data_IF_613295000629
#
_entry.id   IF_613295000629
#
_cell.length_a   1.000
_cell.length_b   1.000
_cell.length_c   1.000
_cell.angle_alpha   90.00
_cell.angle_beta   90.00
_cell.angle_gamma   90.00
#
_symmetry.space_group_name_H-M   'P 1'
#
loop_
_entity.id
_entity.type
_entity.pdbx_description
1 polymer ?
#
# COMPACT_ATOMS: atom_id res chain seq x y z
N UNK A 1 -20.90 19.96 18.14
CA UNK A 1 -20.48 19.42 17.45
C UNK A 1 -20.15 19.90 17.30
N UNK A 2 -19.62 19.93 17.60
CA UNK A 2 -19.18 19.82 17.33
C UNK A 2 -18.84 19.43 17.02
N UNK A 3 -19.01 19.02 16.82
CA UNK A 3 -18.19 18.65 16.83
C UNK A 3 -18.16 18.26 15.90
N UNK A 4 -17.77 17.76 16.15
CA UNK A 4 -18.29 17.74 16.14
C UNK A 4 -17.91 17.04 15.72
N UNK A 5 -18.46 16.56 15.93
CA UNK A 5 -18.77 16.12 15.90
C UNK A 5 -20.00 15.78 15.29
N UNK A 6 -21.15 15.78 15.41
CA UNK A 6 -22.23 14.92 14.92
C UNK A 6 -22.33 16.20 13.26
N UNK A 7 -21.58 16.06 12.91
CA UNK A 7 -22.11 16.89 11.57
C UNK A 7 -21.67 15.76 10.54
N UNK A 8 -22.06 15.98 9.62
CA UNK A 8 -22.28 14.94 8.28
C UNK A 8 -20.42 14.39 8.11
N UNK A 9 -19.85 15.90 8.15
CA UNK A 9 -18.07 15.74 7.55
C UNK A 9 -17.63 15.61 8.76
N UNK A 10 -18.09 15.08 9.77
CA UNK A 10 -17.50 14.33 10.74
C UNK A 10 -17.48 12.95 11.27
N UNK A 11 -18.20 12.33 10.21
CA UNK A 11 -18.20 11.39 10.73
C UNK A 11 -17.49 10.15 9.74
N UNK A 12 -16.68 9.64 10.13
CA UNK A 12 -15.68 8.44 9.56
C UNK A 12 -16.03 7.47 8.56
N UNK A 13 -15.38 8.20 7.27
CA UNK A 13 -15.76 8.00 6.06
C UNK A 13 -14.90 6.72 5.96
N UNK A 14 -15.47 5.43 5.89
CA UNK A 14 -15.34 3.84 5.95
C UNK A 14 -15.41 3.61 4.62
N UNK A 15 -13.71 4.11 4.06
CA UNK A 15 -13.01 3.82 2.82
C UNK A 15 -13.38 2.14 2.93
N UNK A 16 -13.34 0.96 1.98
CA UNK A 16 -12.90 -0.23 2.34
C UNK A 16 -11.71 -0.23 1.68
N UNK A 17 -10.86 -1.27 2.51
CA UNK A 17 -9.61 -1.37 2.06
C UNK A 17 -9.74 -2.61 1.25
N UNK A 18 -8.81 -2.04 0.04
CA UNK A 18 -8.61 -2.62 -1.18
C UNK A 18 -7.20 -3.43 -1.24
N UNK A 19 -7.38 -4.61 -2.00
CA UNK A 19 -6.03 -5.29 -2.21
C UNK A 19 -5.11 -4.72 -3.01
N UNK A 20 -5.16 -3.22 -3.20
CA UNK A 20 -4.01 -3.06 -4.29
C UNK A 20 -4.26 -1.51 -3.60
N UNK A 21 -3.28 -0.32 -3.90
CA UNK A 21 -2.55 0.60 -2.91
C UNK A 21 -1.82 0.82 -4.31
N UNK A 22 -2.58 2.60 -4.88
CA UNK A 22 -1.19 3.22 -5.39
C UNK A 22 -0.39 4.56 -5.13
N UNK A 23 0.19 4.16 -4.96
CA UNK A 23 1.25 5.31 -4.67
C UNK A 23 1.77 6.84 -5.36
N UNK A 24 1.37 6.26 -6.74
CA UNK A 24 1.96 7.61 -7.69
C UNK A 24 1.68 9.36 -6.77
N UNK A 25 1.03 9.29 -6.33
CA UNK A 25 0.34 10.43 -5.10
C UNK A 25 1.11 10.90 -4.17
N UNK A 26 1.67 10.28 -3.38
CA UNK A 26 2.35 10.06 -2.22
C UNK A 26 4.20 10.60 -2.42
N UNK A 27 4.39 11.43 -1.84
CA UNK A 27 6.09 11.95 -2.18
C UNK A 27 6.56 10.59 -1.30
N UNK A 28 7.91 10.50 -2.20
CA UNK A 28 8.77 9.29 -1.68
C UNK A 28 9.08 9.04 -0.10
N UNK A 29 8.73 10.53 0.45
CA UNK A 29 9.41 10.47 1.81
C UNK A 29 8.48 9.60 2.72
N UNK A 30 7.00 10.24 2.20
CA UNK A 30 5.80 9.13 2.89
C UNK A 30 5.63 7.95 2.60
N UNK A 31 6.05 7.26 1.54
CA UNK A 31 5.77 6.23 1.09
C UNK A 31 6.02 5.42 1.91
N UNK A 32 7.34 5.09 2.87
CA UNK A 32 7.04 3.85 3.80
C UNK A 32 5.94 3.57 5.01
N UNK A 33 5.84 5.44 5.45
CA UNK A 33 4.89 5.10 5.96
C UNK A 33 3.71 4.78 5.72
N UNK A 34 3.25 5.39 4.64
CA UNK A 34 1.81 4.76 4.11
C UNK A 34 1.60 3.41 3.70
N UNK A 35 2.96 2.93 3.23
CA UNK A 35 2.77 1.41 2.73
C UNK A 35 2.91 0.65 4.15
N UNK A 36 3.49 0.89 5.28
CA UNK A 36 3.07 -0.12 6.36
C UNK A 36 2.23 0.11 7.13
N UNK A 37 1.59 1.30 7.03
CA UNK A 37 0.22 1.44 7.67
C UNK A 37 -0.64 0.82 6.96
N UNK A 38 -0.80 0.57 5.43
CA UNK A 38 -1.36 -0.45 4.62
C UNK A 38 -1.34 -1.55 4.68
N UNK A 39 -0.50 -2.17 4.88
CA UNK A 39 0.12 -3.70 4.94
C UNK A 39 -0.45 -3.86 6.19
N UNK A 40 0.04 -3.53 7.73
CA UNK A 40 -0.96 -3.76 8.75
C UNK A 40 -2.01 -3.86 9.05
N UNK A 41 -3.20 -3.04 8.23
CA UNK A 41 -4.56 -3.08 7.96
C UNK A 41 -4.65 -4.59 7.09
N UNK A 42 -4.12 -4.73 6.02
CA UNK A 42 -4.33 -5.22 4.78
C UNK A 42 -3.90 -6.91 5.57
N UNK A 43 -3.03 -7.02 6.27
CA UNK A 43 -2.62 -8.49 6.49
C UNK A 43 -3.42 -9.85 7.03
N UNK A 44 -4.24 -9.25 7.80
CA UNK A 44 -5.69 -10.09 8.42
C UNK A 44 -6.89 -10.35 7.46
N UNK A 45 -6.37 -9.40 6.17
CA UNK A 45 -7.77 -9.15 5.37
C UNK A 45 -7.33 -9.98 4.07
N UNK A 46 -6.66 -10.31 3.54
CA UNK A 46 -6.28 -10.70 2.26
C UNK A 46 -4.89 -11.18 1.83
N UNK A 47 -4.40 -12.40 0.89
CA UNK A 47 -3.19 -13.19 1.17
C UNK A 47 -2.47 -12.57 0.18
N UNK A 48 -2.85 -11.57 -0.56
CA UNK A 48 -1.78 -10.97 -1.01
C UNK A 48 -2.15 -9.32 -1.63
N UNK A 49 -1.86 -8.72 -1.41
CA UNK A 49 -1.73 -7.23 -1.71
C UNK A 49 -0.95 -6.70 -3.43
N UNK A 50 -1.19 -5.74 -3.74
CA UNK A 50 -0.41 -5.19 -4.66
C UNK A 50 -0.31 -3.90 -4.88
N UNK A 51 1.34 -3.19 -4.71
CA UNK A 51 1.41 -1.41 -4.21
C UNK A 51 1.95 -1.34 -6.20
N UNK A 52 1.17 -0.28 -6.14
CA UNK A 52 1.47 0.25 -7.56
C UNK A 52 2.38 1.57 -7.14
N UNK A 53 3.33 1.49 -7.54
CA UNK A 53 4.81 2.31 -7.66
C UNK A 53 4.75 3.36 -9.06
N UNK A 54 4.76 2.53 -10.16
CA UNK A 54 4.84 2.92 -11.45
C UNK A 54 6.37 2.35 -12.04
N UNK A 55 6.39 3.00 -13.26
CA UNK A 55 7.62 2.40 -13.78
C UNK A 55 8.61 3.47 -13.31
N UNK A 56 8.76 4.93 -13.32
CA UNK A 56 9.67 5.81 -13.13
C UNK A 56 11.17 5.70 -13.15
N UNK A 57 11.51 6.34 -12.48
CA UNK A 57 13.22 6.00 -12.20
C UNK A 57 13.31 4.99 -11.04
N UNK A 58 12.26 4.26 -10.94
CA UNK A 58 12.51 3.09 -9.93
C UNK A 58 13.06 3.75 -8.40
N UNK A 59 12.55 4.63 -7.95
CA UNK A 59 12.54 5.34 -6.15
C UNK A 59 12.00 4.56 -5.78
N UNK A 60 10.78 4.72 -5.97
CA UNK A 60 9.42 4.28 -5.22
C UNK A 60 9.89 2.94 -5.03
N UNK A 61 10.05 2.25 -6.42
CA UNK A 61 9.72 0.60 -6.26
C UNK A 61 10.41 0.17 -5.22
N UNK A 62 12.19 0.80 -5.50
CA UNK A 62 13.30 0.55 -4.41
C UNK A 62 12.68 0.74 -3.14
N UNK A 63 12.07 1.88 -2.53
CA UNK A 63 11.75 2.36 -1.34
C UNK A 63 10.77 0.92 -0.74
N UNK A 64 9.90 0.70 -1.64
CA UNK A 64 8.72 -0.62 -0.68
C UNK A 64 9.49 -1.66 -1.32
N UNK A 65 10.69 -1.91 -1.75
CA UNK A 65 11.57 -3.43 -1.90
C UNK A 65 12.05 -3.37 -0.74
N UNK A 66 12.74 -2.39 -0.37
CA UNK A 66 13.30 -2.04 1.12
C UNK A 66 12.72 -2.47 2.43
N UNK A 67 11.50 -1.42 2.35
CA UNK A 67 11.05 -2.14 3.34
C UNK A 67 10.35 -3.74 3.27
N UNK A 68 9.83 -3.66 2.37
CA UNK A 68 8.71 -5.34 2.64
C UNK A 68 10.13 -6.54 2.69
N UNK A 69 11.79 -6.28 2.56
CA UNK A 69 12.28 -7.06 2.60
C UNK A 69 12.53 -7.01 4.11
N UNK A 70 12.51 -6.30 5.04
CA UNK A 70 12.61 -6.13 6.53
C UNK A 70 10.87 -6.30 7.29
N UNK A 71 9.76 -6.97 6.96
CA UNK A 71 8.93 -7.14 7.37
C UNK A 71 9.02 -8.69 7.50
N UNK A 72 9.17 -9.26 8.65
CA UNK A 72 8.39 -10.25 8.74
C UNK A 72 7.24 -10.75 8.52
N UNK A 73 5.82 -10.04 8.30
CA UNK A 73 5.03 -11.06 8.09
C UNK A 73 4.76 -11.07 6.08
N UNK A 74 5.63 -10.60 6.05
CA UNK A 74 6.08 -10.66 4.54
C UNK A 74 6.35 -11.76 4.03
N UNK A 75 5.23 -12.72 3.39
CA UNK A 75 6.40 -14.01 2.88
C UNK A 75 7.34 -13.95 1.20
N UNK A 76 7.00 -13.14 0.62
CA UNK A 76 7.50 -12.79 -0.87
C UNK A 76 6.51 -11.49 -1.33
N UNK A 77 7.72 -11.26 -2.37
CA UNK A 77 7.11 -9.86 -2.95
C UNK A 77 8.05 -10.29 -4.55
N UNK A 78 7.56 -9.81 -5.80
CA UNK A 78 7.35 -9.68 -7.08
C UNK A 78 7.03 -8.92 -7.98
N UNK A 79 7.59 -8.94 -9.10
CA UNK A 79 6.90 -7.71 -9.78
C UNK A 79 5.32 -8.12 -10.28
N UNK A 80 4.37 -7.40 -10.50
CA UNK A 80 3.15 -8.03 -10.65
C UNK A 80 3.14 -8.23 -12.29
N UNK A 81 2.43 -9.33 -13.00
CA UNK A 81 1.99 -9.66 -14.14
C UNK A 81 1.91 -8.54 -14.99
N UNK A 82 2.41 -8.60 -16.35
CA UNK A 82 2.07 -7.19 -17.02
C UNK A 82 1.02 -6.91 -17.33
N UNK A 83 -0.21 -7.88 -17.15
CA UNK A 83 -1.69 -7.53 -17.21
C UNK A 83 -2.37 -6.80 -16.25
N UNK A 84 -1.39 -6.72 -14.74
CA UNK A 84 -1.37 -6.28 -13.62
C UNK A 84 -0.54 -5.53 -13.19
N UNK A 85 -0.09 -4.65 -14.40
CA UNK A 85 1.17 -3.44 -13.61
C UNK A 85 3.02 -3.84 -14.20
N UNK A 86 2.98 -4.85 -14.05
CA UNK A 86 4.39 -5.23 -14.78
C UNK A 86 4.99 -4.96 -13.49
N UNK A 87 6.54 -4.06 -14.29
CA UNK A 87 7.67 -3.87 -13.22
C UNK A 87 6.70 -2.47 -12.70
N UNK A 88 5.49 -1.87 -12.68
CA UNK A 88 5.27 -0.68 -11.98
C UNK A 88 4.50 -1.43 -11.00
N UNK A 89 4.38 -2.46 -10.41
CA UNK A 89 3.14 -2.62 -9.32
C UNK A 89 4.47 -3.98 -8.66
N UNK A 90 4.33 -4.26 -7.28
CA UNK A 90 4.73 -5.03 -6.80
C UNK A 90 3.52 -6.03 -5.53
N UNK A 91 3.54 -7.23 -6.26
CA UNK A 91 2.59 -8.14 -5.94
C UNK A 91 3.41 -8.65 -4.04
N UNK A 92 2.94 -8.43 -3.31
CA UNK A 92 3.36 -8.89 -1.48
C UNK A 92 2.52 -10.16 -1.22
N UNK A 93 3.02 -11.51 -0.93
CA UNK A 93 2.43 -12.00 -0.40
C UNK A 93 2.52 -12.45 1.01
N UNK A 94 1.46 -12.33 1.85
CA UNK A 94 1.87 -12.49 3.27
C UNK A 94 1.70 -13.84 3.54
N UNK A 95 2.74 -14.14 5.28
CA UNK A 95 2.56 -15.57 5.63
C UNK A 95 1.43 -16.18 5.98
#
# INVERSE_FOLDING_TARGET
VTDSRGEPGDEPVSVPLEDSLDLHSFLPADVPSVVAEYLDGAKGRFREVRLIHGRGIGVQRGIVRALLSRRGDVADFFDAPAERGGPGATVVVFR
#
